data_IF_417172808297
#
_entry.id   IF_417172808297
#
_cell.length_a   1.000
_cell.length_b   1.000
_cell.length_c   1.000
_cell.angle_alpha   90.00
_cell.angle_beta   90.00
_cell.angle_gamma   90.00
#
_symmetry.space_group_name_H-M   'P 1'
#
loop_
_entity.id
_entity.type
_entity.pdbx_description
1 polymer ?
#
# COMPACT_ATOMS: atom_id res chain seq x y z
N UNK A 1 20.63 -15.71 26.53
CA UNK A 1 19.74 -15.63 28.38
C UNK A 1 18.33 -15.53 27.75
N UNK A 2 17.47 -16.52 28.44
CA UNK A 2 16.03 -16.08 27.96
C UNK A 2 15.41 -14.69 28.78
N UNK A 3 15.17 -13.93 27.88
CA UNK A 3 14.86 -12.52 28.64
C UNK A 3 13.48 -12.20 29.03
N UNK A 4 13.12 -11.90 30.49
CA UNK A 4 12.42 -12.13 30.74
C UNK A 4 11.81 -10.56 31.31
N UNK A 5 10.63 -10.26 31.79
CA UNK A 5 10.30 -9.05 32.99
C UNK A 5 11.28 -8.39 33.70
N UNK A 6 11.62 -9.69 34.55
CA UNK A 6 12.80 -9.10 35.81
C UNK A 6 13.94 -8.20 34.45
N UNK A 7 14.76 -8.73 33.49
CA UNK A 7 16.01 -8.32 33.10
C UNK A 7 14.98 -6.86 32.15
N UNK A 8 14.09 -6.81 31.66
CA UNK A 8 13.46 -5.66 31.68
C UNK A 8 13.14 -4.43 32.79
N UNK A 9 12.85 -4.93 34.11
CA UNK A 9 13.03 -4.41 34.91
C UNK A 9 14.28 -4.05 35.71
N UNK A 10 15.25 -4.76 35.72
CA UNK A 10 16.75 -4.29 35.65
C UNK A 10 17.08 -3.43 34.94
N UNK A 11 17.12 -3.36 33.48
CA UNK A 11 17.39 -2.32 32.20
C UNK A 11 16.58 -0.99 33.15
N UNK A 12 15.10 -0.80 33.41
CA UNK A 12 14.31 0.04 33.96
C UNK A 12 14.70 1.01 34.43
N UNK A 13 15.45 0.17 35.70
CA UNK A 13 15.88 0.21 37.03
C UNK A 13 17.07 0.99 36.80
N UNK A 14 17.80 0.62 35.66
CA UNK A 14 19.51 1.24 35.67
C UNK A 14 19.12 2.22 35.14
N UNK A 15 18.43 2.29 34.33
CA UNK A 15 18.32 3.61 33.22
C UNK A 15 17.27 4.70 34.00
N UNK A 16 16.53 4.36 34.80
CA UNK A 16 16.21 5.56 35.96
C UNK A 16 17.06 5.87 36.64
N UNK A 17 18.02 5.64 37.12
CA UNK A 17 19.17 6.15 38.37
C UNK A 17 19.46 7.15 37.92
N UNK A 18 19.71 7.54 36.74
CA UNK A 18 19.61 9.15 36.15
C UNK A 18 18.57 10.22 36.36
N UNK A 19 17.63 9.34 36.62
CA UNK A 19 16.14 10.37 36.90
C UNK A 19 16.16 11.15 38.38
N UNK A 20 15.30 12.15 38.58
CA UNK A 20 15.00 12.27 39.42
C UNK A 20 14.59 11.56 40.97
N UNK A 21 14.27 10.36 40.51
CA UNK A 21 13.74 9.27 41.42
C UNK A 21 13.87 8.17 40.51
N UNK A 22 14.88 7.27 41.69
CA UNK A 22 15.34 5.50 41.12
C UNK A 22 13.77 4.37 40.98
N UNK A 23 13.81 4.37 40.10
CA UNK A 23 12.65 3.14 40.32
C UNK A 23 13.64 1.91 40.83
N UNK A 24 12.72 0.99 41.97
CA UNK A 24 13.04 -0.08 42.14
C UNK A 24 12.86 -1.12 41.40
N UNK A 25 13.70 -2.43 41.92
CA UNK A 25 13.62 -3.57 40.77
C UNK A 25 11.90 -4.20 40.90
N UNK A 26 11.24 -4.24 42.13
CA UNK A 26 9.75 -4.93 42.18
C UNK A 26 9.31 -3.64 41.59
N UNK A 27 9.54 -2.06 41.78
CA UNK A 27 8.17 -1.38 40.83
C UNK A 27 8.73 -1.42 39.53
N UNK A 28 9.64 -1.74 39.21
CA UNK A 28 9.71 -1.98 37.73
C UNK A 28 9.35 -3.24 37.12
N UNK A 29 9.05 -4.24 37.81
CA UNK A 29 8.20 -5.83 37.46
C UNK A 29 7.03 -5.34 37.24
N UNK A 30 6.89 -4.63 38.10
CA UNK A 30 5.20 -4.09 38.14
C UNK A 30 4.97 -3.40 36.83
N UNK A 31 5.49 -2.18 36.58
CA UNK A 31 5.34 -1.27 35.09
C UNK A 31 5.57 -2.38 34.04
N UNK A 32 6.48 -3.12 34.10
CA UNK A 32 6.91 -3.81 32.79
C UNK A 32 5.42 -5.21 32.57
N UNK A 33 4.83 -5.77 33.63
CA UNK A 33 3.71 -6.04 33.23
C UNK A 33 2.43 -5.40 33.03
N UNK A 34 2.68 -4.22 33.46
CA UNK A 34 1.19 -3.12 33.34
C UNK A 34 1.05 -2.89 31.93
N UNK A 35 2.91 -2.89 31.30
CA UNK A 35 3.30 -2.45 30.09
C UNK A 35 2.58 -3.91 28.98
N UNK A 36 2.84 -5.04 29.50
CA UNK A 36 2.07 -5.92 28.60
C UNK A 36 0.36 -6.07 28.82
N UNK A 37 -0.11 -5.08 29.46
CA UNK A 37 -1.69 -5.56 29.73
C UNK A 37 -2.14 -6.55 31.31
N UNK A 38 -1.28 -6.14 31.97
CA UNK A 38 -1.39 -6.74 33.41
C UNK A 38 -1.38 -6.23 34.77
N UNK A 39 -2.29 -6.26 35.16
CA UNK A 39 -2.88 -5.09 36.57
C UNK A 39 -1.71 -5.02 38.11
N UNK A 40 -1.38 -5.94 37.33
CA UNK A 40 -0.33 -7.00 38.89
C UNK A 40 0.79 -8.33 38.14
N UNK A 41 2.02 -8.31 39.05
CA UNK A 41 2.96 -9.40 38.47
C UNK A 41 2.05 -10.12 38.70
N UNK A 42 1.71 -10.96 39.78
CA UNK A 42 0.65 -12.23 39.96
C UNK A 42 -0.30 -12.73 39.31
N UNK A 43 -1.01 -11.68 38.44
CA UNK A 43 -1.65 -11.67 36.87
C UNK A 43 -0.84 -11.99 35.83
N UNK A 44 0.07 -11.49 35.95
CA UNK A 44 1.26 -12.34 34.64
C UNK A 44 1.73 -13.43 34.46
N UNK A 45 2.30 -13.75 35.84
CA UNK A 45 3.03 -15.17 36.41
C UNK A 45 1.50 -16.00 36.05
N UNK A 46 0.15 -15.87 36.67
CA UNK A 46 -0.44 -16.79 36.45
C UNK A 46 -1.25 -16.99 35.07
N UNK A 47 -0.96 -15.96 34.31
CA UNK A 47 -0.78 -16.22 32.68
C UNK A 47 0.20 -17.02 32.38
N UNK A 48 1.25 -16.78 32.42
CA UNK A 48 2.30 -17.50 31.95
C UNK A 48 2.30 -19.23 32.59
N UNK A 49 2.07 -19.30 33.77
CA UNK A 49 1.37 -20.56 34.38
C UNK A 49 0.20 -21.58 33.71
N UNK A 50 -0.63 -20.21 32.92
CA UNK A 50 -1.43 -21.23 32.10
C UNK A 50 -1.28 -20.84 30.51
N UNK A 51 -0.12 -20.71 30.11
CA UNK A 51 0.39 -20.87 28.59
C UNK A 51 -0.30 -19.50 28.12
N UNK A 52 -0.65 -18.46 28.70
CA UNK A 52 -1.72 -17.53 27.92
C UNK A 52 -0.40 -16.21 27.70
N UNK A 53 0.63 -16.16 28.39
CA UNK A 53 1.96 -15.28 27.75
C UNK A 53 3.33 -16.13 27.79
N UNK A 54 4.01 -15.57 26.98
CA UNK A 54 5.43 -15.92 26.74
C UNK A 54 6.06 -16.31 27.88
N UNK A 55 6.96 -17.63 28.36
CA UNK A 55 7.68 -17.77 28.84
C UNK A 55 9.19 -17.39 28.97
N UNK A 56 9.56 -16.54 27.85
CA UNK A 56 10.02 -15.83 27.37
C UNK A 56 10.08 -14.60 26.47
N UNK A 57 10.66 -13.49 26.18
CA UNK A 57 10.23 -12.44 25.46
C UNK A 57 11.23 -12.85 24.10
N UNK A 58 12.21 -13.35 24.51
CA UNK A 58 13.50 -12.99 23.11
C UNK A 58 12.49 -13.40 21.70
N UNK A 59 11.80 -14.21 21.42
CA UNK A 59 11.11 -14.56 20.13
C UNK A 59 9.26 -14.11 19.96
N UNK A 60 9.46 -12.82 20.59
CA UNK A 60 8.01 -12.08 20.49
C UNK A 60 8.89 -10.77 19.88
N UNK A 61 8.44 -11.14 18.42
CA UNK A 61 8.47 -9.43 17.17
C UNK A 61 8.06 -8.21 17.69
N UNK A 62 6.28 -8.48 18.38
CA UNK A 62 5.51 -7.31 18.58
C UNK A 62 5.45 -7.21 19.32
N UNK A 63 5.35 -5.90 20.31
CA UNK A 63 4.57 -5.91 21.26
C UNK A 63 3.63 -4.40 21.36
N UNK A 64 2.78 -4.63 21.40
CA UNK A 64 1.26 -3.30 21.58
C UNK A 64 1.41 -2.69 23.32
N UNK A 65 2.23 -1.76 23.71
CA UNK A 65 2.33 -1.05 24.94
C UNK A 65 1.34 -0.82 25.48
N UNK A 66 0.61 -1.23 26.33
CA UNK A 66 -0.62 -0.32 27.47
C UNK A 66 0.45 0.77 28.45
N UNK A 67 -0.03 2.11 27.75
CA UNK A 67 0.75 3.01 28.16
C UNK A 67 -0.62 3.76 29.42
N UNK A 68 -1.66 3.37 29.17
CA UNK A 68 -2.58 3.93 30.42
C UNK A 68 -2.52 3.03 31.00
N UNK A 69 -2.59 1.67 30.82
CA UNK A 69 -2.65 1.25 32.45
C UNK A 69 -0.92 1.15 33.05
N UNK A 70 0.19 1.36 32.20
CA UNK A 70 1.67 1.87 32.67
C UNK A 70 1.55 3.10 33.90
N UNK A 71 0.69 3.92 33.13
CA UNK A 71 0.54 5.35 33.91
C UNK A 71 -0.40 4.87 35.12
N UNK A 72 -1.65 4.27 35.15
CA UNK A 72 -2.32 4.02 36.09
C UNK A 72 -1.44 2.77 37.19
N UNK A 73 -0.66 1.99 36.93
CA UNK A 73 0.44 1.54 37.60
C UNK A 73 1.02 2.41 38.78
N UNK A 74 1.90 2.93 37.76
CA UNK A 74 2.91 4.05 38.16
C UNK A 74 2.20 5.21 39.44
N UNK A 75 1.13 5.38 39.11
CA UNK A 75 0.57 6.59 39.91
C UNK A 75 -0.17 5.41 41.04
N UNK A 76 -0.25 4.62 41.61
CA UNK A 76 -0.77 3.70 42.20
C UNK A 76 0.64 3.31 42.68
N UNK A 77 1.28 2.87 42.07
CA UNK A 77 3.17 2.65 43.26
C UNK A 77 3.61 4.27 43.79
N UNK A 78 2.63 5.66 43.47
CA UNK A 78 3.44 6.78 43.89
C UNK A 78 4.56 7.17 43.54
N UNK A 79 4.67 7.13 41.92
CA UNK A 79 6.01 7.26 40.93
C UNK A 79 5.73 8.74 40.80
N UNK A 80 6.25 9.71 40.72
CA UNK A 80 6.59 11.09 40.46
C UNK A 80 6.92 11.35 39.12
N UNK A 81 7.29 9.90 38.55
CA UNK A 81 8.31 10.03 36.98
C UNK A 81 6.53 10.71 35.87
N UNK A 82 7.09 11.74 35.38
CA UNK A 82 5.99 12.30 34.13
C UNK A 82 5.79 10.74 33.16
N UNK A 83 4.71 10.98 32.45
CA UNK A 83 3.72 10.18 31.87
C UNK A 83 5.16 9.68 30.58
N UNK A 84 5.58 10.92 29.84
CA UNK A 84 6.66 11.10 29.07
C UNK A 84 7.67 10.38 28.72
N UNK A 85 8.37 10.48 30.12
CA UNK A 85 9.70 9.95 30.94
C UNK A 85 9.34 8.05 31.37
N UNK A 86 7.97 8.07 31.55
CA UNK A 86 8.14 6.59 32.04
C UNK A 86 7.99 5.37 30.52
N UNK A 87 7.37 6.12 29.29
CA UNK A 87 7.51 6.14 28.46
C UNK A 87 8.54 5.56 27.51
N UNK A 88 9.60 6.87 27.76
CA UNK A 88 10.69 6.82 27.07
C UNK A 88 11.78 5.75 28.17
N UNK A 89 11.66 5.31 29.14
CA UNK A 89 12.60 4.54 29.79
C UNK A 89 11.87 3.30 30.02
N UNK A 90 10.43 2.93 29.42
CA UNK A 90 10.13 1.76 28.74
C UNK A 90 10.79 1.29 27.18
N UNK A 91 10.76 1.92 26.59
CA UNK A 91 11.23 1.98 25.31
C UNK A 91 12.67 2.24 25.16
N UNK A 92 13.69 2.32 25.92
CA UNK A 92 14.97 2.32 26.54
C UNK A 92 15.03 0.56 26.97
N UNK A 93 14.48 0.64 27.76
CA UNK A 93 14.77 -1.02 28.28
C UNK A 93 14.33 -2.46 27.24
N UNK A 94 13.10 -1.71 26.43
CA UNK A 94 13.16 -2.74 25.30
C UNK A 94 14.23 -2.59 24.23
N UNK A 95 14.39 -1.51 24.18
CA UNK A 95 15.92 -1.62 23.29
C UNK A 95 16.62 -1.93 23.63
N UNK A 96 16.95 -2.09 24.66
CA UNK A 96 18.33 -2.72 25.67
C UNK A 96 18.37 -4.41 25.52
N UNK A 97 17.22 -4.52 25.75
CA UNK A 97 17.17 -6.21 26.04
C UNK A 97 16.58 -7.07 24.91
N UNK A 98 15.63 -6.51 24.32
CA UNK A 98 14.62 -6.86 23.68
C UNK A 98 15.13 -6.21 22.06
N UNK A 99 16.09 -6.01 21.38
CA UNK A 99 16.88 -5.21 20.22
C UNK A 99 15.87 -5.74 19.08
N UNK A 100 15.63 -7.09 19.24
CA UNK A 100 14.43 -7.27 17.74
C UNK A 100 13.19 -7.47 17.91
N UNK A 101 12.53 -6.62 19.09
CA UNK A 101 11.47 -6.76 20.00
C UNK A 101 10.93 -4.96 19.11
N UNK A 102 9.73 -4.86 18.17
CA UNK A 102 9.35 -3.59 18.09
C UNK A 102 8.79 -3.26 19.02
N UNK A 103 8.87 -2.22 20.09
CA UNK A 103 7.59 -1.59 20.83
C UNK A 103 6.43 -0.91 20.34
N UNK A 104 5.45 -1.04 20.19
CA UNK A 104 4.15 0.00 19.42
C UNK A 104 3.39 0.14 20.76
N UNK A 105 3.09 1.82 20.23
CA UNK A 105 2.28 2.58 20.97
C UNK A 105 0.64 2.37 21.36
N UNK A 106 0.22 1.87 20.33
CA UNK A 106 -1.25 1.88 19.86
C UNK A 106 -1.32 -0.09 18.76
N UNK A 107 -2.25 -0.17 18.36
CA UNK A 107 -3.03 -1.33 17.70
C UNK A 107 -2.94 -1.01 15.87
N UNK A 108 -2.95 0.82 15.76
CA UNK A 108 -2.89 1.27 14.58
C UNK A 108 -1.09 1.27 14.38
N UNK A 109 -0.32 1.64 15.02
CA UNK A 109 0.67 1.33 14.83
C UNK A 109 1.47 -0.09 14.31
N UNK A 110 0.78 -0.72 15.12
CA UNK A 110 0.97 -2.52 15.17
C UNK A 110 0.29 -2.96 13.43
N UNK A 111 -0.59 -2.40 13.22
CA UNK A 111 -1.26 -2.18 11.44
C UNK A 111 -0.64 -1.74 10.80
N UNK A 112 -0.31 -0.61 10.45
CA UNK A 112 1.00 -0.24 9.77
C UNK A 112 2.08 -0.82 9.41
N UNK A 113 2.60 -1.27 10.18
CA UNK A 113 3.86 -2.11 10.43
C UNK A 113 3.55 -3.67 9.48
N UNK A 114 2.46 -4.34 10.13
CA UNK A 114 2.16 -5.15 9.31
C UNK A 114 1.39 -5.23 7.86
N UNK A 115 1.31 -3.65 7.43
CA UNK A 115 0.77 -3.65 6.59
C UNK A 115 2.03 -3.50 5.40
N UNK A 116 3.25 -3.03 6.05
CA UNK A 116 4.86 -2.35 5.04
C UNK A 116 5.25 -3.78 5.19
N UNK A 117 5.18 -5.03 6.01
CA UNK A 117 5.41 -6.24 6.13
C UNK A 117 4.80 -7.45 5.04
N UNK A 118 3.35 -7.07 4.69
CA UNK A 118 2.58 -7.58 3.37
C UNK A 118 3.30 -6.90 2.37
N UNK A 119 3.34 -5.58 2.20
CA UNK A 119 3.35 -5.29 0.85
C UNK A 119 5.23 -5.70 0.37
N UNK A 120 5.57 -6.32 1.18
CA UNK A 120 6.79 -6.45 1.21
C UNK A 120 6.96 -7.92 0.59
N UNK A 121 5.85 -8.66 1.44
CA UNK A 121 5.48 -10.26 1.02
C UNK A 121 4.98 -10.55 -0.29
N UNK A 122 4.29 -9.31 -0.95
CA UNK A 122 3.14 -9.37 -2.29
C UNK A 122 4.47 -9.17 -2.55
N UNK A 123 5.11 -8.11 -2.58
CA UNK A 123 6.57 -7.44 -4.06
C UNK A 123 7.19 -9.00 -3.83
N UNK A 124 7.60 -9.34 -2.75
CA UNK A 124 8.47 -10.46 -2.79
C UNK A 124 7.80 -12.18 -3.85
N UNK A 125 7.10 -12.34 -3.76
CA UNK A 125 6.41 -13.37 -4.24
C UNK A 125 6.49 -13.91 -5.62
N UNK A 126 6.87 -14.48 -5.84
CA UNK A 126 6.94 -15.65 -7.11
C UNK A 126 5.97 -15.50 -8.10
N UNK A 127 4.68 -15.10 -8.15
CA UNK A 127 3.15 -14.93 -8.68
C UNK A 127 3.67 -13.65 -9.33
N UNK A 128 3.96 -12.79 -8.29
CA UNK A 128 3.95 -11.64 -8.63
C UNK A 128 4.69 -10.77 -9.77
N UNK A 129 5.69 -11.53 -9.36
CA UNK A 129 7.18 -10.91 -10.25
C UNK A 129 7.01 -11.60 -11.30
N UNK A 130 6.19 -13.18 -11.66
CA UNK A 130 5.72 -13.45 -13.19
C UNK A 130 4.87 -12.85 -13.31
N UNK A 131 3.67 -12.25 -13.08
CA UNK A 131 2.94 -11.20 -13.87
C UNK A 131 3.72 -9.53 -13.81
N UNK A 132 4.76 -9.33 -13.32
CA UNK A 132 5.31 -8.36 -13.87
C UNK A 132 5.97 -8.45 -15.06
N UNK A 133 6.91 -9.63 -15.13
CA UNK A 133 7.23 -9.83 -16.08
C UNK A 133 6.67 -9.97 -17.59
N UNK A 134 5.32 -9.92 -17.47
CA UNK A 134 4.65 -10.22 -18.85
C UNK A 134 3.96 -8.75 -19.03
N UNK A 135 4.28 -7.62 -17.77
CA UNK A 135 4.04 -5.91 -18.09
C UNK A 135 5.39 -5.81 -18.17
N UNK A 136 5.56 -4.52 -19.67
CA UNK A 136 6.31 -3.63 -19.32
C UNK A 136 6.11 -2.41 -18.71
N UNK A 137 7.00 -2.27 -17.91
CA UNK A 137 7.39 -1.43 -16.96
C UNK A 137 8.57 -1.19 -16.47
N UNK A 138 8.89 0.06 -15.91
CA UNK A 138 9.81 1.13 -15.59
C UNK A 138 10.11 0.97 -13.62
N UNK A 139 9.34 -0.04 -13.13
CA UNK A 139 9.57 -0.10 -11.78
C UNK A 139 8.00 -0.23 -11.23
N UNK A 140 7.80 -0.87 -9.75
CA UNK A 140 6.66 -0.79 -9.01
C UNK A 140 6.72 1.13 -8.57
N UNK A 141 5.50 1.45 -8.94
CA UNK A 141 5.20 2.61 -8.52
C UNK A 141 4.35 2.81 -6.76
N UNK A 142 3.54 1.44 -7.06
CA UNK A 142 2.65 1.45 -5.36
C UNK A 142 2.26 0.22 -5.58
N UNK A 143 2.23 -0.51 -3.90
CA UNK A 143 1.72 -1.65 -3.54
C UNK A 143 0.35 -0.83 -2.61
N UNK A 144 -0.87 -1.31 -3.20
CA UNK A 144 -2.29 -0.75 -2.44
C UNK A 144 -2.86 -1.87 -1.73
N UNK A 145 -3.50 -1.79 -0.57
CA UNK A 145 -4.38 -2.98 0.18
C UNK A 145 -5.55 -2.11 0.40
N UNK A 146 -6.52 -2.70 -0.08
CA UNK A 146 -7.88 -2.34 -0.05
C UNK A 146 -8.64 -1.99 1.34
N UNK A 147 -7.88 -2.83 2.15
CA UNK A 147 -8.47 -3.14 3.69
C UNK A 147 -7.93 -2.73 4.46
N UNK A 148 -7.68 -2.18 5.64
CA UNK A 148 -6.95 -2.03 6.99
C UNK A 148 -7.24 -3.42 7.56
N UNK A 149 -6.36 -3.65 8.00
CA UNK A 149 -5.52 -4.40 9.17
C UNK A 149 -6.04 -4.57 10.61
N UNK A 150 -6.88 -5.23 11.07
CA UNK A 150 -6.96 -5.50 12.11
C UNK A 150 -6.44 -6.63 13.04
N UNK A 151 -5.29 -6.43 13.78
CA UNK A 151 -4.33 -7.59 14.57
C UNK A 151 -5.15 -7.59 15.76
N UNK A 152 -5.71 -6.81 16.09
CA UNK A 152 -6.44 -7.06 17.22
C UNK A 152 -7.51 -7.89 17.64
N UNK A 153 -8.54 -8.51 16.13
CA UNK A 153 -9.18 -9.60 16.57
C UNK A 153 -8.39 -10.80 16.48
N UNK A 154 -7.42 -10.96 16.55
CA UNK A 154 -6.88 -12.10 16.99
C UNK A 154 -6.56 -12.20 18.33
N UNK A 155 -6.92 -13.81 18.90
CA UNK A 155 -6.93 -13.94 20.78
C UNK A 155 -5.96 -14.68 20.93
N UNK A 156 -5.62 -15.21 22.22
CA UNK A 156 -4.53 -15.87 22.46
C UNK A 156 -4.62 -17.24 22.36
N UNK A 157 -6.19 -17.94 21.91
CA UNK A 157 -6.04 -19.08 21.88
C UNK A 157 -6.83 -19.24 19.82
N UNK A 158 -6.65 -18.72 19.45
CA UNK A 158 -6.95 -18.52 17.99
C UNK A 158 -6.13 -17.28 17.15
N UNK A 159 -5.62 -17.60 15.98
CA UNK A 159 -4.96 -16.96 15.13
C UNK A 159 -6.00 -16.48 14.38
N UNK A 160 -5.73 -15.17 13.84
CA UNK A 160 -7.02 -14.53 12.76
C UNK A 160 -6.34 -14.57 11.45
N UNK A 161 -7.03 -14.70 10.09
CA UNK A 161 -6.65 -14.52 9.51
C UNK A 161 -8.00 -14.17 8.45
N UNK A 162 -7.07 -13.32 7.94
CA UNK A 162 -8.07 -12.51 6.89
C UNK A 162 -7.87 -12.16 5.65
N UNK A 163 -8.35 -13.00 4.12
CA UNK A 163 -8.04 -12.70 2.90
C UNK A 163 -8.23 -11.36 2.65
N UNK A 164 -7.53 -10.33 1.77
CA UNK A 164 -7.98 -8.95 1.24
C UNK A 164 -7.07 -8.80 0.03
N UNK A 165 -7.85 -8.56 -0.78
CA UNK A 165 -7.19 -7.41 -2.44
C UNK A 165 -6.53 -6.61 -2.11
N UNK A 166 -5.06 -7.04 -2.84
CA UNK A 166 -4.15 -6.12 -3.00
C UNK A 166 -3.76 -5.70 -4.62
N UNK A 167 -3.58 -4.58 -4.33
CA UNK A 167 -3.44 -3.76 -6.13
C UNK A 167 -1.67 -3.81 -6.19
N UNK A 168 -0.70 -3.89 -7.12
CA UNK A 168 0.34 -3.63 -7.42
C UNK A 168 0.36 -3.17 -8.72
N UNK A 169 0.51 -1.84 -8.70
CA UNK A 169 0.60 -0.69 -9.70
C UNK A 169 2.31 -0.77 -10.17
N UNK A 170 2.43 -0.46 -11.50
CA UNK A 170 3.75 -0.67 -12.05
C UNK A 170 3.96 0.78 -13.10
N UNK A 171 4.55 1.19 -13.14
CA UNK A 171 5.48 2.60 -13.90
C UNK A 171 5.18 2.03 -15.13
N UNK A 172 4.67 2.77 -16.21
CA UNK A 172 4.48 2.90 -17.41
C UNK A 172 5.43 2.96 -18.09
N UNK A 173 6.00 2.19 -18.94
CA UNK A 173 7.33 2.45 -19.93
C UNK A 173 7.13 3.04 -20.94
N UNK A 174 6.98 4.13 -21.37
CA UNK A 174 6.50 5.07 -22.39
C UNK A 174 7.64 4.74 -23.68
N UNK A 175 8.51 4.16 -23.53
CA UNK A 175 9.62 3.46 -24.75
C UNK A 175 8.87 2.23 -24.89
N UNK A 176 8.20 1.66 -24.86
CA UNK A 176 7.06 0.09 -25.40
C UNK A 176 5.90 0.40 -25.06
N UNK A 177 5.44 -0.66 -26.13
CA UNK A 177 4.26 -1.17 -26.39
C UNK A 177 3.73 -1.23 -25.25
N UNK A 178 2.40 -0.41 -24.67
CA UNK A 178 1.98 -0.96 -23.12
C UNK A 178 1.27 -2.53 -23.06
N UNK A 179 1.27 -3.42 -22.04
CA UNK A 179 1.18 -4.35 -21.54
C UNK A 179 0.60 -4.71 -20.82
N UNK A 180 -0.05 -3.94 -20.26
CA UNK A 180 -0.94 -4.14 -18.63
C UNK A 180 0.22 -3.25 -17.74
N UNK A 181 -0.38 -2.63 -16.17
CA UNK A 181 0.36 -2.01 -15.64
C UNK A 181 -0.19 -2.26 -13.83
N UNK A 182 -1.13 -3.12 -14.06
CA UNK A 182 -1.75 -3.21 -13.02
C UNK A 182 -1.67 -4.73 -12.54
N UNK A 183 -1.25 -5.53 -11.26
CA UNK A 183 -1.77 -6.71 -10.74
C UNK A 183 -2.46 -6.78 -9.78
N UNK A 184 -3.76 -7.19 -10.12
CA UNK A 184 -4.81 -8.05 -8.75
C UNK A 184 -4.26 -9.16 -8.29
N UNK A 185 -3.81 -8.93 -6.54
CA UNK A 185 -3.49 -9.95 -6.08
C UNK A 185 -4.35 -10.12 -4.96
N UNK A 186 -4.36 -11.76 -4.33
CA UNK A 186 -5.54 -11.95 -3.18
C UNK A 186 -4.08 -12.45 -2.35
N UNK A 187 -4.01 -12.09 -1.15
CA UNK A 187 -3.28 -12.46 0.16
C UNK A 187 -4.08 -12.86 1.26
N UNK A 188 -4.06 -13.81 1.86
CA UNK A 188 -4.18 -14.28 2.98
C UNK A 188 -3.22 -13.47 4.42
N UNK A 189 -3.43 -12.81 4.92
CA UNK A 189 -2.37 -12.58 6.57
C UNK A 189 -2.75 -13.35 7.87
N UNK A 190 -2.97 -13.76 8.18
CA UNK A 190 -2.52 -14.20 9.64
C UNK A 190 -1.70 -13.69 10.65
N UNK A 191 -2.80 -13.22 11.61
CA UNK A 191 -2.12 -12.79 13.08
C UNK A 191 -2.19 -13.58 14.04
N UNK A 192 -1.04 -13.96 14.54
CA UNK A 192 -1.09 -14.73 16.30
C UNK A 192 -0.65 -14.04 17.26
N UNK A 193 -0.94 -14.24 17.97
CA UNK A 193 -1.23 -13.02 19.29
C UNK A 193 -0.70 -14.49 20.50
N UNK A 194 0.99 -14.39 20.41
CA UNK A 194 1.66 -14.93 21.82
C UNK A 194 1.61 -14.56 23.04
N UNK A 195 0.39 -13.21 23.50
CA UNK A 195 0.10 -13.36 24.65
C UNK A 195 -0.48 -11.57 25.10
N UNK A 196 -1.06 -11.20 25.83
CA UNK A 196 -1.64 -10.36 26.03
C UNK A 196 -1.73 -9.03 25.36
N UNK A 197 -0.43 -8.69 25.15
CA UNK A 197 -0.27 -7.47 24.14
C UNK A 197 1.47 -8.21 22.76
N UNK A 198 1.59 -9.75 22.87
CA UNK A 198 2.72 -10.05 22.78
C UNK A 198 1.92 -10.67 21.12
N UNK A 199 2.81 -10.30 20.08
CA UNK A 199 2.44 -10.01 18.44
C UNK A 199 3.35 -11.16 18.04
N UNK A 200 3.29 -12.47 17.08
CA UNK A 200 4.37 -12.38 16.03
C UNK A 200 4.03 -11.82 14.77
N UNK A 201 5.22 -11.60 13.67
CA UNK A 201 5.20 -10.69 12.46
C UNK A 201 4.01 -11.88 11.55
N UNK A 202 3.54 -11.04 10.94
CA UNK A 202 2.17 -11.60 10.12
C UNK A 202 2.62 -12.65 9.26
N UNK A 203 1.97 -13.81 9.37
CA UNK A 203 2.19 -14.69 7.97
C UNK A 203 1.82 -14.11 6.57
N UNK A 204 2.30 -13.59 6.18
CA UNK A 204 1.31 -13.65 4.73
C UNK A 204 1.57 -14.38 3.73
N UNK A 205 0.57 -15.24 3.05
CA UNK A 205 0.25 -16.36 2.24
C UNK A 205 -0.21 -15.54 0.68
N UNK A 206 0.32 -15.13 -0.28
CA UNK A 206 -0.27 -14.82 -1.73
C UNK A 206 -0.92 -15.81 -2.28
N UNK A 207 -2.47 -15.43 -2.50
CA UNK A 207 -3.01 -17.16 -2.82
C UNK A 207 -3.30 -16.87 -4.29
N UNK A 208 -3.52 -15.78 -5.32
CA UNK A 208 -3.55 -15.24 -6.73
C UNK A 208 -3.08 -14.01 -6.82
N UNK A 209 -2.36 -14.02 -7.79
CA UNK A 209 -1.75 -12.83 -8.83
C UNK A 209 -2.25 -12.94 -10.33
N UNK A 210 -2.70 -11.91 -10.65
CA UNK A 210 -3.42 -11.69 -12.28
C UNK A 210 -3.04 -10.54 -12.55
N UNK A 211 -1.93 -9.53 -13.85
CA UNK A 211 -2.31 -9.41 -14.47
C UNK A 211 -3.43 -8.42 -15.20
N UNK A 212 -4.04 -7.48 -14.53
CA UNK A 212 -5.40 -6.79 -14.95
C UNK A 212 -5.40 -6.33 -16.59
N UNK A 213 -5.86 -7.28 -17.10
CA UNK A 213 -5.68 -6.75 -18.85
C UNK A 213 -7.01 -6.32 -18.92
N UNK A 214 -8.23 -6.00 -17.67
CA UNK A 214 -9.22 -5.18 -18.29
C UNK A 214 -9.40 -4.06 -17.85
N UNK A 215 -8.02 -3.36 -17.82
CA UNK A 215 -8.02 -2.39 -17.12
C UNK A 215 -7.96 -0.99 -18.73
N UNK A 216 -9.33 -0.94 -18.60
CA UNK A 216 -9.89 -0.05 -19.55
C UNK A 216 -11.57 -0.91 -20.12
N UNK A 217 -11.79 -1.97 -19.83
CA UNK A 217 -12.89 -2.43 -19.84
C UNK A 217 -14.23 -2.42 -18.97
N UNK A 218 -14.31 -1.59 -19.00
CA UNK A 218 -15.59 -1.41 -18.20
C UNK A 218 -16.69 -1.48 -19.40
N UNK A 219 -16.45 -1.14 -20.64
CA UNK A 219 -17.11 -1.50 -21.58
C UNK A 219 -16.59 -2.33 -22.38
N UNK A 220 -17.29 -3.94 -22.13
CA UNK A 220 -17.22 -5.27 -22.95
C UNK A 220 -16.97 -4.97 -24.74
N UNK A 221 -16.40 -4.12 -25.06
CA UNK A 221 -16.95 -3.59 -26.40
C UNK A 221 -15.75 -3.47 -26.98
N UNK A 222 -15.31 -4.60 -27.87
CA UNK A 222 -14.17 -4.38 -29.08
C UNK A 222 -13.98 -2.93 -29.67
N UNK A 223 -12.85 -2.62 -29.55
CA UNK A 223 -12.79 -1.00 -30.57
C UNK A 223 -14.48 -0.73 -31.46
N UNK A 224 -14.96 -0.02 -31.00
CA UNK A 224 -16.59 0.01 -31.95
C UNK A 224 -15.97 1.13 -32.95
N UNK A 225 -15.37 2.34 -33.01
CA UNK A 225 -15.31 3.49 -33.61
C UNK A 225 -14.13 2.88 -34.74
N UNK A 226 -14.09 3.35 -36.19
CA UNK A 226 -12.98 3.50 -37.11
C UNK A 226 -12.82 5.51 -37.06
N UNK A 227 -11.39 5.17 -37.48
CA UNK A 227 -10.82 6.54 -37.73
C UNK A 227 -11.88 7.60 -37.98
N UNK A 228 -12.91 7.61 -38.96
CA UNK A 228 -13.70 8.31 -39.85
C UNK A 228 -14.69 8.47 -38.45
N UNK A 229 -15.18 7.67 -37.88
CA UNK A 229 -16.41 8.01 -36.79
C UNK A 229 -15.46 9.19 -35.35
N UNK A 230 -14.06 8.38 -35.18
CA UNK A 230 -13.65 9.57 -33.84
C UNK A 230 -13.57 11.07 -34.86
N UNK A 231 -13.15 11.17 -35.94
CA UNK A 231 -13.06 12.11 -36.96
C UNK A 231 -14.03 12.88 -37.07
N UNK A 232 -15.47 12.39 -37.33
CA UNK A 232 -16.33 13.00 -37.27
C UNK A 232 -17.51 13.11 -36.32
N UNK A 233 -16.92 12.79 -34.67
CA UNK A 233 -17.01 13.15 -33.57
C UNK A 233 -16.45 14.52 -33.31
N UNK A 234 -15.00 14.35 -33.24
CA UNK A 234 -14.10 15.62 -33.03
C UNK A 234 -14.70 17.11 -34.11
N UNK A 235 -14.77 16.72 -35.45
CA UNK A 235 -15.17 17.73 -36.31
C UNK A 235 -16.55 18.11 -36.40
N UNK A 236 -17.23 17.30 -35.54
CA UNK A 236 -18.80 17.24 -35.70
C UNK A 236 -19.51 17.57 -37.04
N UNK A 237 -19.17 16.40 -37.81
CA UNK A 237 -19.40 16.11 -39.06
C UNK A 237 -19.82 15.01 -39.64
N UNK A 238 -20.91 14.61 -40.84
CA UNK A 238 -21.41 13.15 -40.72
C UNK A 238 -20.11 12.14 -40.86
N UNK A 239 -20.49 10.56 -40.65
CA UNK A 239 -19.43 9.87 -40.54
C UNK A 239 -19.18 9.59 -42.32
N UNK A 240 -20.07 9.75 -43.36
CA UNK A 240 -19.63 9.57 -44.58
C UNK A 240 -18.72 11.12 -44.91
N UNK A 241 -18.95 12.18 -44.38
CA UNK A 241 -17.65 13.35 -44.74
C UNK A 241 -16.24 12.99 -44.05
N UNK A 242 -16.98 12.55 -42.83
CA UNK A 242 -15.47 11.76 -42.05
C UNK A 242 -14.49 11.13 -43.02
N UNK A 243 -15.08 10.15 -43.62
CA UNK A 243 -14.26 8.99 -44.58
C UNK A 243 -13.35 9.58 -45.35
N UNK A 244 -13.52 10.80 -46.40
CA UNK A 244 -12.87 11.31 -47.32
C UNK A 244 -11.50 12.13 -46.69
N UNK A 245 -11.65 12.22 -44.79
CA UNK A 245 -10.25 12.61 -44.61
C UNK A 245 -9.91 11.16 -43.56
N UNK A 246 -10.10 10.00 -43.40
CA UNK A 246 -9.23 9.61 -42.56
C UNK A 246 -7.98 8.61 -42.95
N UNK A 247 -8.12 9.12 -44.08
CA UNK A 247 -6.75 8.31 -44.91
C UNK A 247 -5.57 9.58 -44.40
N UNK A 248 -5.66 10.56 -43.84
CA UNK A 248 -5.25 11.99 -43.62
C UNK A 248 -4.15 11.42 -42.08
N UNK A 249 -2.86 10.84 -42.85
CA UNK A 249 -1.57 10.68 -41.99
C UNK A 249 -1.93 12.21 -40.70
N UNK A 250 -1.95 11.81 -39.12
CA UNK A 250 -1.45 12.36 -37.90
C UNK A 250 0.18 12.83 -37.98
N UNK A 251 0.09 14.28 -37.70
CA UNK A 251 1.59 14.30 -36.92
C UNK A 251 1.77 14.36 -35.30
N UNK A 252 2.87 13.54 -34.79
CA UNK A 252 2.53 13.44 -33.29
C UNK A 252 3.25 15.10 -32.97
N UNK A 253 2.67 15.71 -31.76
CA UNK A 253 3.20 16.61 -31.15
C UNK A 253 3.33 16.44 -30.40
N UNK A 254 4.48 15.87 -30.01
CA UNK A 254 5.56 15.71 -29.10
C UNK A 254 5.70 17.43 -28.40
N UNK A 255 5.73 17.89 -27.00
CA UNK A 255 6.07 18.98 -25.94
C UNK A 255 6.82 19.18 -26.00
N UNK A 256 8.36 18.75 -26.55
CA UNK A 256 9.82 19.41 -26.73
C UNK A 256 10.55 20.02 -26.99
N UNK A 257 9.50 21.01 -27.94
CA UNK A 257 9.91 22.60 -28.77
C UNK A 257 9.16 23.71 -28.23
N UNK A 258 9.19 24.14 -26.64
CA UNK A 258 8.25 25.09 -26.23
C UNK A 258 7.01 25.32 -25.54
N UNK A 259 5.79 24.08 -27.01
CA UNK A 259 4.35 24.40 -26.89
C UNK A 259 3.66 23.39 -25.77
N UNK A 260 3.25 23.79 -25.43
CA UNK A 260 2.41 23.05 -24.19
C UNK A 260 1.45 21.99 -24.22
N UNK A 261 1.37 21.77 -25.57
CA UNK A 261 0.47 20.42 -25.76
C UNK A 261 0.95 19.35 -26.35
N UNK A 262 0.83 18.18 -25.67
CA UNK A 262 0.95 16.79 -26.18
C UNK A 262 -0.12 16.36 -27.05
N UNK A 263 -0.28 15.58 -28.56
CA UNK A 263 -1.09 15.18 -28.90
C UNK A 263 -0.97 14.97 -30.13
N UNK A 264 -1.86 14.64 -30.92
CA UNK A 264 -1.79 14.65 -32.45
C UNK A 264 -2.52 16.03 -33.28
N UNK A 265 -1.61 16.56 -34.35
CA UNK A 265 -2.63 17.37 -35.58
C UNK A 265 -2.56 16.37 -36.99
N UNK A 266 -3.72 16.83 -37.21
CA UNK A 266 -4.17 16.39 -38.52
C UNK A 266 -4.49 17.67 -39.35
N UNK A 267 -3.71 17.44 -40.65
CA UNK A 267 -4.02 18.40 -41.48
C UNK A 267 -4.96 17.63 -42.74
N UNK A 268 -5.69 18.14 -42.97
CA UNK A 268 -6.74 18.00 -44.10
C UNK A 268 -6.85 18.75 -45.60
N UNK A 269 -5.88 19.29 -45.38
CA UNK A 269 -5.52 20.48 -46.68
C UNK A 269 -5.42 19.70 -47.95
N UNK A 270 -5.09 18.30 -48.18
CA UNK A 270 -5.15 17.22 -49.17
C UNK A 270 -5.69 16.44 -49.41
N UNK A 271 -6.81 16.19 -48.32
CA UNK A 271 -8.05 15.24 -48.29
C UNK A 271 -9.35 15.56 -48.43
N UNK A 272 -9.55 16.54 -48.03
CA UNK A 272 -10.92 17.44 -47.67
C UNK A 272 -11.70 18.02 -48.61
N UNK A 273 -12.66 17.66 -49.55
CA UNK A 273 -13.22 17.96 -50.93
C UNK A 273 -13.40 19.42 -50.79
N UNK A 274 -13.75 20.31 -51.90
CA UNK A 274 -13.94 21.61 -51.82
C UNK A 274 -15.01 22.09 -50.99
N UNK A 275 -15.95 21.41 -50.68
CA UNK A 275 -16.86 21.55 -50.44
C UNK A 275 -17.18 21.32 -48.93
N UNK A 276 -16.12 20.28 -48.38
CA UNK A 276 -16.19 19.50 -46.94
C UNK A 276 -15.21 21.16 -46.15
N UNK A 277 -13.94 21.29 -47.25
CA UNK A 277 -13.09 21.94 -46.65
C UNK A 277 -13.34 23.53 -46.35
N UNK A 278 -14.67 23.82 -47.78
CA UNK A 278 -15.06 25.60 -47.06
C UNK A 278 -16.24 24.90 -45.95
N UNK A 279 -16.70 24.10 -45.79
CA UNK A 279 -17.53 23.58 -44.44
C UNK A 279 -16.59 23.85 -42.78
N UNK A 280 -15.62 22.98 -43.08
CA UNK A 280 -14.47 23.09 -42.34
C UNK A 280 -14.17 24.88 -41.86
N UNK A 281 -13.52 25.30 -42.78
CA UNK A 281 -13.42 26.63 -42.63
C UNK A 281 -14.43 27.40 -42.16
N UNK A 282 -16.01 27.37 -42.62
CA UNK A 282 -16.75 28.35 -41.97
C UNK A 282 -16.88 27.53 -40.40
N UNK A 283 -16.72 26.36 -40.03
CA UNK A 283 -17.32 25.61 -38.58
C UNK A 283 -16.04 26.23 -37.56
N UNK A 284 -14.55 25.82 -38.11
CA UNK A 284 -13.44 25.92 -37.05
C UNK A 284 -12.55 27.28 -37.60
N UNK A 285 -12.55 27.63 -39.18
CA UNK A 285 -11.88 28.60 -39.07
C UNK A 285 -10.10 27.91 -39.63
N UNK A 286 -10.07 26.30 -39.47
CA UNK A 286 -8.93 25.89 -39.83
C UNK A 286 -9.31 24.64 -41.06
N UNK A 287 -8.47 24.21 -41.09
CA UNK A 287 -8.23 22.47 -41.69
C UNK A 287 -7.29 21.72 -41.18
N UNK A 288 -6.65 22.07 -40.03
CA UNK A 288 -6.11 21.77 -39.05
C UNK A 288 -6.82 21.43 -37.82
N UNK A 289 -6.61 20.17 -37.33
CA UNK A 289 -7.53 19.27 -36.12
C UNK A 289 -6.49 19.24 -35.17
N UNK A 290 -6.03 19.82 -34.18
CA UNK A 290 -5.44 19.43 -32.63
C UNK A 290 -6.35 18.93 -31.92
N UNK A 291 -5.70 17.31 -31.49
CA UNK A 291 -6.61 16.40 -30.67
C UNK A 291 -5.28 15.72 -29.63
N UNK A 292 -6.08 15.39 -28.21
CA UNK A 292 -5.42 14.89 -27.58
C UNK A 292 -4.44 13.87 -27.35
N UNK A 293 -3.87 13.34 -26.75
CA UNK A 293 -3.40 11.69 -26.62
C UNK A 293 -3.89 10.60 -26.34
N UNK A 294 -4.95 10.86 -25.76
CA UNK A 294 -6.01 10.03 -25.82
C UNK A 294 -6.89 9.52 -27.77
N UNK A 295 -6.54 10.59 -28.34
CA UNK A 295 -7.74 10.45 -29.53
C UNK A 295 -7.68 9.09 -30.01
N UNK A 296 -6.71 8.34 -30.05
CA UNK A 296 -6.84 7.08 -30.48
C UNK A 296 -7.12 5.81 -29.45
N UNK A 297 -7.70 5.91 -28.31
CA UNK A 297 -8.36 5.40 -27.49
C UNK A 297 -9.65 5.10 -27.80
N UNK A 298 -9.84 3.57 -27.89
CA UNK A 298 -10.99 2.74 -28.78
C UNK A 298 -11.31 3.07 -30.14
N UNK A 299 -10.23 3.44 -31.03
CA UNK A 299 -10.22 3.67 -32.23
C UNK A 299 -9.11 2.30 -32.72
N UNK A 300 -9.79 1.55 -33.84
CA UNK A 300 -9.37 1.03 -34.46
C UNK A 300 -8.04 1.00 -35.77
N UNK A 301 -7.06 0.58 -35.33
CA UNK A 301 -5.66 0.13 -35.92
C UNK A 301 -6.13 -0.14 -37.48
N UNK A 302 -5.96 -0.07 -38.44
CA UNK A 302 -5.54 -0.21 -39.95
C UNK A 302 -4.91 -1.66 -40.25
N UNK A 303 -4.40 -2.34 -38.93
CA UNK A 303 -3.19 -3.23 -38.87
C UNK A 303 -3.88 -4.55 -37.79
N UNK A 304 -5.49 -4.22 -37.66
CA UNK A 304 -6.09 -5.21 -37.55
C UNK A 304 -6.47 -6.16 -38.26
N UNK A 305 -6.82 -7.12 -38.66
CA UNK A 305 -7.50 -8.29 -39.60
C UNK A 305 -8.95 -8.90 -39.06
N UNK A 306 -9.96 -8.42 -39.81
CA UNK A 306 -11.11 -8.45 -39.27
C UNK A 306 -11.21 -10.09 -39.37
#
# INVERSE_FOLDING_TARGET
MAVGITDLAHSLRKNSAASTASISLSHGQHLVCATLGHKSLTSFQAAQNAEQEPQSLDAVPHVVADYDLLVERAAELKLEHPHTELRKLMTAAFAERLPGTKLHSSYDGLAAEFHDLVQYAVFSDDRVNEEMANANYDGVDEVYLENDLEPDKATIEQPYTETMPVQVTLGLDLERPYSGHQIKCQAAVTTVRLGRRCFEAPEVEVLSAALDRDWGDEDDSAPVKTIAEALAEELGISVAEAEELADAESMELTGHSGESFSGYEFDFTRYASPKLAAKLMKKRGSLQLRVGPWFYDGVRNPDFPN
#
